data_IF_623582712075
#
_entry.id   IF_623582712075
#
_cell.length_a   1.000
_cell.length_b   1.000
_cell.length_c   1.000
_cell.angle_alpha   90.00
_cell.angle_beta   90.00
_cell.angle_gamma   90.00
#
_symmetry.space_group_name_H-M   'P 1'
#
loop_
_entity.id
_entity.type
_entity.pdbx_description
1 polymer ?
#
# COMPACT_ATOMS: atom_id res chain seq x y z
N UNK A 1 4.30 2.10 -12.06
CA UNK A 1 4.44 2.39 -10.51
C UNK A 1 3.54 3.65 -10.74
N UNK A 2 2.70 4.36 -10.40
CA UNK A 2 2.19 5.19 -10.20
C UNK A 2 2.21 6.16 -9.02
N UNK A 3 2.74 7.32 -8.16
CA UNK A 3 2.18 7.83 -7.05
C UNK A 3 0.80 8.39 -6.98
N UNK A 4 0.30 7.95 -5.70
CA UNK A 4 -0.85 8.91 -5.17
C UNK A 4 -0.90 9.75 -4.15
N UNK A 5 -0.20 8.88 -3.27
CA UNK A 5 0.36 10.53 -2.18
C UNK A 5 1.33 9.88 -1.15
N UNK A 6 1.54 10.65 -0.02
CA UNK A 6 3.06 10.57 0.63
C UNK A 6 2.30 11.08 1.98
N UNK A 7 2.69 9.98 3.15
CA UNK A 7 1.86 10.56 4.72
C UNK A 7 2.53 11.39 5.30
N UNK A 8 2.68 11.84 6.40
CA UNK A 8 3.80 13.30 6.62
C UNK A 8 4.90 12.56 7.66
N UNK A 9 4.66 11.02 7.74
CA UNK A 9 6.11 10.07 8.55
C UNK A 9 7.03 10.03 7.23
N UNK A 10 6.51 10.07 5.90
CA UNK A 10 7.46 9.98 4.89
C UNK A 10 7.30 8.15 4.26
N UNK A 11 5.93 7.82 4.66
CA UNK A 11 5.59 6.65 4.02
C UNK A 11 4.76 7.69 2.45
N UNK A 12 5.47 6.30 1.65
CA UNK A 12 4.48 6.65 -0.03
C UNK A 12 4.04 5.48 0.12
N UNK A 13 2.88 5.69 -0.95
CA UNK A 13 2.18 5.18 -1.51
C UNK A 13 1.57 5.45 -3.18
N UNK A 14 1.76 3.84 -3.38
CA UNK A 14 2.26 4.31 -5.48
C UNK A 14 1.12 3.06 -5.35
N UNK A 15 1.19 2.98 -6.70
CA UNK A 15 0.06 1.65 -7.23
C UNK A 15 0.85 1.37 -8.86
N UNK A 16 -0.01 -0.18 -8.92
CA UNK A 16 0.79 -0.85 -10.34
C UNK A 16 -0.03 0.34 -11.61
N UNK A 17 0.53 -0.48 -12.59
CA UNK A 17 -0.33 -0.22 -13.68
C UNK A 17 -1.65 -1.10 -12.92
N UNK A 18 -2.92 -0.97 -14.20
CA UNK A 18 -4.07 -1.99 -13.93
C UNK A 18 -3.96 -3.19 -14.53
N UNK A 19 -4.19 -4.54 -13.44
CA UNK A 19 -4.48 -5.77 -13.74
C UNK A 19 -5.36 -6.29 -14.13
N UNK A 20 -5.50 -6.63 -15.09
CA UNK A 20 -6.64 -8.09 -15.37
C UNK A 20 -6.41 -9.20 -15.15
N UNK A 21 -7.64 -10.04 -13.98
CA UNK A 21 -7.42 -11.22 -13.55
C UNK A 21 -8.37 -11.56 -14.19
N UNK A 22 -8.90 -12.40 -15.18
CA UNK A 22 -10.46 -12.91 -15.92
C UNK A 22 -11.09 -11.43 -15.79
N UNK A 23 -11.99 -11.58 -15.32
CA UNK A 23 -13.03 -10.46 -15.43
C UNK A 23 -12.94 -9.04 -14.08
N UNK A 24 -11.54 -9.76 -13.14
CA UNK A 24 -11.33 -8.54 -12.17
C UNK A 24 -10.65 -7.69 -12.58
N UNK A 25 -11.07 -6.40 -12.36
CA UNK A 25 -10.06 -5.17 -12.79
C UNK A 25 -9.45 -5.20 -11.10
N UNK A 26 -7.90 -5.03 -11.30
CA UNK A 26 -7.29 -4.53 -10.13
C UNK A 26 -6.47 -3.98 -10.07
N UNK A 27 -5.53 -3.86 -8.93
CA UNK A 27 -3.88 -2.55 -8.84
C UNK A 27 -3.29 -3.07 -7.33
N UNK A 28 -2.40 -3.43 -7.18
CA UNK A 28 -1.33 -4.06 -6.10
C UNK A 28 -1.21 -2.08 -5.38
N UNK A 29 -1.65 -1.46 -4.59
CA UNK A 29 -0.51 -0.50 -3.56
C UNK A 29 0.47 -1.33 -2.78
N UNK A 30 0.97 -0.64 -3.09
CA UNK A 30 2.40 -0.40 -1.99
C UNK A 30 2.51 0.70 -0.84
N UNK A 31 3.27 0.35 0.22
CA UNK A 31 3.12 1.54 1.44
C UNK A 31 4.53 1.23 1.45
N UNK A 32 5.56 2.40 1.11
CA UNK A 32 6.78 2.22 1.07
C UNK A 32 7.30 3.35 2.41
N UNK A 33 8.27 3.17 3.32
CA UNK A 33 9.04 3.78 4.17
C UNK A 33 10.29 3.76 4.49
N UNK A 34 10.87 4.28 4.26
CA UNK A 34 12.86 4.26 4.59
C UNK A 34 12.74 4.08 5.91
N UNK A 35 14.02 3.31 6.47
CA UNK A 35 14.32 3.13 7.83
C UNK A 35 15.81 2.96 7.65
N UNK A 36 16.82 3.05 8.63
CA UNK A 36 17.78 3.13 8.52
C UNK A 36 18.30 1.59 8.15
N UNK A 37 17.71 0.29 8.09
CA UNK A 37 18.15 -0.87 7.81
C UNK A 37 17.69 -1.26 6.37
N UNK A 38 16.44 -0.25 5.86
CA UNK A 38 15.99 -0.64 4.37
C UNK A 38 14.94 0.23 4.34
N UNK A 39 14.14 -0.34 4.24
CA UNK A 39 12.18 -0.49 4.19
C UNK A 39 11.19 -1.11 4.78
N UNK A 40 10.80 -0.35 5.52
CA UNK A 40 9.22 -1.12 6.11
C UNK A 40 8.15 -0.99 4.45
N UNK A 41 7.77 -1.85 4.20
CA UNK A 41 6.73 -2.38 3.09
C UNK A 41 5.46 -3.03 3.19
N UNK A 42 5.08 -2.43 2.65
CA UNK A 42 3.22 -3.11 3.00
C UNK A 42 2.37 -3.29 1.76
N UNK A 43 1.74 -4.32 1.15
CA UNK A 43 0.92 -4.40 0.18
C UNK A 43 -0.51 -4.79 -0.01
N UNK A 44 -1.40 -4.35 -0.73
CA UNK A 44 -2.60 -5.14 -1.03
C UNK A 44 -3.61 -4.75 -2.25
N UNK A 45 -4.56 -5.41 -2.66
CA UNK A 45 -5.12 -5.35 -3.68
C UNK A 45 -6.23 -4.49 -3.53
N UNK A 46 -6.65 -3.62 -4.43
CA UNK A 46 -7.70 -2.89 -4.69
C UNK A 46 -8.80 -3.48 -5.86
N UNK A 47 -9.80 -3.65 -5.83
CA UNK A 47 -10.85 -2.65 -4.71
C UNK A 47 -10.81 -4.13 -3.34
N UNK A 48 -10.35 -5.21 -3.58
CA UNK A 48 -10.74 -6.33 -2.86
C UNK A 48 -10.48 -5.87 -1.06
N UNK A 49 -8.95 -4.45 -0.96
CA UNK A 49 -8.55 -4.27 0.03
C UNK A 49 -8.14 -5.38 0.89
N UNK A 50 -7.16 -6.43 -0.11
CA UNK A 50 -6.70 -7.96 0.67
C UNK A 50 -4.80 -7.22 0.41
N UNK A 51 -4.67 -7.35 2.19
CA UNK A 51 -3.48 -7.66 2.41
C UNK A 51 -2.55 -8.53 1.65
N UNK A 52 -1.43 -8.68 1.06
CA UNK A 52 -0.45 -9.42 0.56
C UNK A 52 1.06 -9.92 1.21
N UNK A 53 1.71 -8.70 1.55
CA UNK A 53 2.98 -8.75 1.97
C UNK A 53 2.65 -7.37 3.04
N UNK A 54 3.36 -7.64 4.20
CA UNK A 54 3.90 -6.74 5.44
C UNK A 54 4.99 -7.03 6.13
N UNK A 55 5.98 -6.53 5.65
CA UNK A 55 7.45 -6.19 5.95
C UNK A 55 7.67 -5.14 7.14
N UNK A 56 8.76 -5.19 8.31
CA UNK A 56 9.05 -4.25 9.16
C UNK A 56 8.44 -4.02 10.17
N UNK A 57 8.47 -2.52 10.02
CA UNK A 57 7.64 -2.40 11.75
C UNK A 57 6.23 -1.36 11.38
N UNK A 58 5.58 -1.43 9.81
CA UNK A 58 4.04 -0.91 10.31
C UNK A 58 3.28 -1.38 11.68
N UNK A 59 2.58 -0.11 12.29
CA UNK A 59 2.15 -0.88 13.36
C UNK A 59 0.36 -1.23 12.80
N UNK A 60 -0.62 -1.81 14.05
CA UNK A 60 -2.10 -1.98 13.63
C UNK A 60 -2.31 -0.54 13.46
N UNK A 61 -2.11 0.57 14.03
CA UNK A 61 -2.47 2.14 13.81
C UNK A 61 -2.29 2.25 12.48
N UNK A 62 -1.17 2.32 12.09
CA UNK A 62 -0.57 2.83 10.37
C UNK A 62 -1.82 2.11 9.41
N UNK A 63 -1.70 0.65 9.66
CA UNK A 63 -3.10 -0.53 8.83
C UNK A 63 -4.05 0.18 8.96
N UNK A 64 -4.81 0.75 9.44
CA UNK A 64 -5.63 1.60 9.72
C UNK A 64 -6.25 2.71 8.75
N UNK A 65 -4.77 3.45 8.88
CA UNK A 65 -5.01 5.00 8.35
C UNK A 65 -4.68 4.51 6.99
N UNK A 66 -4.06 3.45 6.77
CA UNK A 66 -3.69 2.85 5.14
C UNK A 66 -5.28 2.26 4.78
N UNK A 67 -6.01 1.65 5.35
CA UNK A 67 -7.33 1.31 4.89
C UNK A 67 -8.13 2.52 5.06
N UNK A 68 -8.17 3.51 5.93
CA UNK A 68 -8.99 5.03 5.70
C UNK A 68 -8.34 5.39 4.78
N UNK A 69 -7.21 5.03 4.21
CA UNK A 69 -6.61 6.29 3.06
C UNK A 69 -7.16 5.94 1.88
N UNK A 70 -7.38 4.34 1.56
CA UNK A 70 -8.01 3.57 0.83
C UNK A 70 -9.51 3.50 0.52
N UNK A 71 -10.39 3.78 0.90
CA UNK A 71 -11.75 3.95 1.56
C UNK A 71 -12.23 5.17 0.86
N UNK A 72 -11.08 6.10 0.67
CA UNK A 72 -11.77 7.64 0.37
C UNK A 72 -11.71 7.71 -1.12
#
# INVERSE_FOLDING_TARGET
MYPYMTFEDGTEVIHSDLITDGDIEKVIVHFERPTAEGFDSARCELPSCSWTDWEGHFTQSEKRAFEECLSK
#
